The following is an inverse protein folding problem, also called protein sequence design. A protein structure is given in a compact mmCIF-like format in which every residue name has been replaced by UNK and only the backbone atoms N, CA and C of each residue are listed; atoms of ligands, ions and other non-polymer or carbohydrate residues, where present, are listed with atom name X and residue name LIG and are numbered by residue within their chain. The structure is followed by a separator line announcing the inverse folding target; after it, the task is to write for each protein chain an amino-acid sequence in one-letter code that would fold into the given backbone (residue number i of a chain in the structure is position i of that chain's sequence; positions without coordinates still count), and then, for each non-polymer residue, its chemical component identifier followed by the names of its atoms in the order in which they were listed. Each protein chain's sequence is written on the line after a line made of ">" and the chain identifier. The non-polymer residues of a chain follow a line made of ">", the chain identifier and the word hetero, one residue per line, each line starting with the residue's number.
data_IF_783558833403
#
_entry.id   IF_783558833403
#
_cell.length_a   1.000
_cell.length_b   1.000
_cell.length_c   1.000
_cell.angle_alpha   90.00
_cell.angle_beta   90.00
_cell.angle_gamma   90.00
#
_symmetry.space_group_name_H-M   'P 1'
#
loop_
_entity.id
_entity.type
_entity.pdbx_description
1 polymer ?
#
# COMPACT_ATOMS: atom_id res chain seq x y z
N UNK A 1 18.60 12.43 6.87
CA UNK A 1 17.32 11.53 7.56
C UNK A 1 17.70 10.80 8.75
N UNK A 2 17.40 10.88 10.19
CA UNK A 2 17.62 10.20 11.17
C UNK A 2 17.16 8.81 10.58
N UNK A 3 17.28 7.55 10.03
CA UNK A 3 16.28 6.40 9.44
C UNK A 3 16.22 5.68 10.85
N UNK A 4 16.94 5.71 11.62
CA UNK A 4 16.46 5.25 13.30
C UNK A 4 15.30 5.73 14.01
N UNK A 5 15.35 7.01 14.04
CA UNK A 5 13.85 7.71 14.67
C UNK A 5 12.72 7.83 13.85
N UNK A 6 13.20 7.67 12.46
CA UNK A 6 12.33 7.13 11.59
C UNK A 6 11.38 5.94 11.55
N UNK A 7 12.00 4.87 11.52
CA UNK A 7 11.48 3.59 11.42
C UNK A 7 11.02 3.67 13.41
N UNK A 8 11.22 3.94 14.38
CA UNK A 8 11.18 3.80 15.34
C UNK A 8 9.65 4.45 15.56
N UNK A 9 9.38 5.54 15.08
CA UNK A 9 8.06 6.08 14.40
C UNK A 9 7.25 5.35 13.85
N UNK A 10 7.19 4.66 12.52
CA UNK A 10 6.14 3.83 12.00
C UNK A 10 6.26 2.33 12.77
N UNK A 11 7.06 1.82 13.82
CA UNK A 11 6.69 0.65 14.71
C UNK A 11 5.80 1.23 15.58
N UNK A 12 5.94 2.45 16.33
CA UNK A 12 5.19 2.72 17.70
C UNK A 12 3.74 3.28 17.15
N UNK A 13 3.77 3.92 15.62
CA UNK A 13 2.41 4.37 15.14
C UNK A 13 0.93 3.40 15.28
N UNK A 14 -0.12 3.76 15.97
CA UNK A 14 -1.05 2.69 15.78
C UNK A 14 -1.62 2.22 13.93
N UNK A 15 -1.20 3.28 13.08
CA UNK A 15 -1.26 3.27 11.56
C UNK A 15 0.24 3.29 11.11
N UNK A 16 0.82 2.72 11.47
CA UNK A 16 1.88 2.01 11.07
C UNK A 16 2.31 1.26 9.91
N UNK A 17 2.75 1.08 9.08
CA UNK A 17 2.53 -0.04 7.40
C UNK A 17 3.80 -0.25 7.21
N UNK A 18 4.58 -1.29 6.86
CA UNK A 18 5.63 -1.49 5.89
C UNK A 18 5.81 -1.01 5.21
N UNK A 19 5.24 -0.03 4.22
CA UNK A 19 5.29 1.07 3.31
C UNK A 19 5.90 1.61 3.81
N UNK A 20 5.86 2.73 4.86
CA UNK A 20 6.72 3.72 5.64
C UNK A 20 7.95 3.22 5.66
N UNK A 21 8.30 2.21 5.82
CA UNK A 21 9.68 1.92 6.45
C UNK A 21 10.64 2.55 5.64
N UNK A 22 11.63 2.70 6.15
CA UNK A 22 13.12 3.18 5.23
C UNK A 22 13.76 2.39 4.47
N UNK A 23 13.97 0.98 4.98
CA UNK A 23 14.09 -0.35 3.99
C UNK A 23 13.26 -0.56 2.56
N UNK A 24 12.02 -0.34 3.23
CA UNK A 24 10.77 -0.68 2.10
C UNK A 24 11.14 0.57 1.07
N UNK A 25 10.78 1.65 1.63
CA UNK A 25 11.18 3.32 0.81
C UNK A 25 12.85 3.29 -0.27
N UNK A 26 13.62 2.91 0.14
CA UNK A 26 14.48 2.16 -0.28
C UNK A 26 14.58 1.50 -1.59
N UNK A 27 14.30 0.45 -1.38
CA UNK A 27 13.57 -0.39 -2.63
C UNK A 27 12.41 -0.22 -3.62
N UNK A 28 11.43 0.39 -3.12
CA UNK A 28 10.74 1.21 -4.06
C UNK A 28 10.52 2.57 -4.84
N UNK A 29 10.93 3.16 -3.68
CA UNK A 29 11.00 4.28 -4.21
C UNK A 29 12.66 5.11 -4.17
N UNK A 30 13.75 4.68 -4.40
CA UNK A 30 14.88 5.15 -4.29
C UNK A 30 15.07 6.93 -4.49
N UNK A 31 15.72 7.37 -3.47
CA UNK A 31 15.77 8.90 -3.22
C UNK A 31 14.71 9.16 -3.31
N UNK A 32 13.67 8.83 -2.33
CA UNK A 32 12.68 9.45 -1.90
C UNK A 32 13.02 10.47 -0.79
N UNK A 33 11.49 11.99 -0.71
CA UNK A 33 11.79 12.70 0.29
C UNK A 33 11.01 12.42 1.26
N UNK A 34 11.56 13.34 2.49
CA UNK A 34 10.56 13.17 4.01
C UNK A 34 9.99 14.72 4.62
N UNK A 35 8.76 14.35 5.07
CA UNK A 35 8.47 15.68 5.71
C UNK A 35 8.37 14.87 7.08
N UNK A 36 9.20 15.97 7.97
CA UNK A 36 8.84 15.46 9.66
C UNK A 36 8.46 16.55 10.35
N UNK A 37 7.66 15.79 11.70
CA UNK A 37 6.92 16.73 12.76
C UNK A 37 7.74 16.57 14.18
N UNK A 38 8.30 17.79 14.43
CA UNK A 38 8.25 17.39 16.30
C UNK A 38 9.06 16.21 16.42
N UNK A 39 10.21 16.31 16.12
CA UNK A 39 11.27 15.69 15.97
C UNK A 39 11.13 14.18 15.53
N UNK A 40 10.37 13.90 14.53
CA UNK A 40 9.98 12.55 14.17
C UNK A 40 9.04 11.65 15.05
N UNK A 41 7.94 13.19 15.78
CA UNK A 41 6.83 12.09 16.25
C UNK A 41 5.55 12.05 15.50
N UNK A 42 5.69 12.43 13.84
CA UNK A 42 5.01 12.62 12.79
C UNK A 42 5.78 12.17 11.91
N UNK A 43 5.71 11.72 10.63
CA UNK A 43 6.87 11.22 9.11
C UNK A 43 5.70 11.24 8.45
N UNK A 44 6.02 11.49 7.04
CA UNK A 44 5.41 11.55 5.95
C UNK A 44 6.77 11.45 4.68
N UNK A 45 6.71 9.93 4.02
CA UNK A 45 7.12 10.13 3.10
C UNK A 45 6.84 10.47 1.76
N UNK A 46 7.86 11.04 1.12
CA UNK A 46 7.61 11.38 -0.17
C UNK A 46 7.80 10.62 -1.28
N UNK A 47 7.42 9.72 -2.02
CA UNK A 47 8.22 8.69 -3.43
C UNK A 47 7.73 9.91 -4.51
N UNK A 48 9.42 10.92 -4.38
CA UNK A 48 10.04 11.35 -5.23
C UNK A 48 10.31 11.29 -6.35
N UNK A 49 10.11 11.53 -8.11
CA UNK A 49 10.94 11.21 -8.98
C UNK A 49 10.89 12.40 -9.79
N UNK A 50 12.03 12.45 -11.05
CA UNK A 50 12.04 13.73 -11.82
C UNK A 50 12.00 13.13 -13.25
N UNK A 51 11.25 13.82 -14.17
CA UNK A 51 11.31 13.44 -15.72
C UNK A 51 10.87 14.59 -16.46
N UNK A 52 12.04 14.43 -17.14
CA UNK A 52 12.22 16.24 -17.91
C UNK A 52 11.98 17.16 -17.67
N UNK A 53 13.24 17.20 -16.75
CA UNK A 53 13.35 18.32 -15.23
C UNK A 53 11.96 18.75 -14.26
N UNK A 54 10.83 17.64 -14.73
CA UNK A 54 9.52 18.11 -13.89
C UNK A 54 9.96 17.68 -12.44
N UNK A 55 9.89 17.55 -11.33
CA UNK A 55 9.65 17.18 -10.22
C UNK A 55 7.88 16.82 -9.78
N UNK A 56 7.66 15.65 -9.20
CA UNK A 56 6.57 15.20 -9.15
C UNK A 56 6.63 13.68 -7.98
N UNK A 57 5.93 13.85 -7.13
CA UNK A 57 5.79 12.92 -6.64
C UNK A 57 4.31 11.49 -7.09
N UNK A 58 4.56 10.35 -6.88
CA UNK A 58 3.99 8.78 -7.23
C UNK A 58 3.78 8.02 -6.34
N UNK A 59 3.07 7.26 -7.28
CA UNK A 59 2.42 5.82 -5.99
C UNK A 59 3.87 4.37 -6.93
N UNK A 60 4.79 4.35 -6.47
CA UNK A 60 5.88 2.98 -6.41
C UNK A 60 4.94 2.22 -6.98
N UNK A 61 5.89 0.60 -8.13
CA UNK A 61 5.03 -0.19 -7.74
C UNK A 61 5.18 -1.03 -6.41
N UNK A 62 4.03 -2.19 -6.03
CA UNK A 62 3.57 -2.56 -5.01
C UNK A 62 3.73 -1.72 -4.27
N UNK A 63 4.03 -0.34 -3.65
CA UNK A 63 3.64 0.56 -2.63
C UNK A 63 2.38 0.58 -2.57
N UNK A 64 1.59 0.27 -2.06
CA UNK A 64 -0.16 0.49 -1.67
C UNK A 64 -0.45 1.94 -1.10
N UNK A 65 -0.11 2.26 0.27
CA UNK A 65 -0.54 3.43 1.16
C UNK A 65 0.88 4.31 1.49
N UNK A 66 1.11 5.65 1.33
CA UNK A 66 1.67 6.36 2.46
C UNK A 66 1.32 7.33 2.92
N UNK A 67 1.43 8.56 3.20
CA UNK A 67 0.89 9.37 4.24
C UNK A 67 1.67 9.68 5.32
N UNK A 68 0.70 10.07 5.80
CA UNK A 68 1.19 10.43 7.63
C UNK A 68 1.49 9.65 8.77
N UNK A 69 2.25 8.94 9.19
CA UNK A 69 2.70 7.62 10.16
C UNK A 69 2.72 8.61 11.74
N UNK A 70 2.54 7.87 12.19
CA UNK A 70 2.57 8.57 13.65
C UNK A 70 1.78 8.73 15.10
N UNK A 71 2.04 9.03 16.25
CA UNK A 71 1.15 9.19 17.28
C UNK A 71 -0.27 9.52 16.82
N UNK A 72 -0.41 11.16 16.18
CA UNK A 72 -1.55 11.97 16.05
C UNK A 72 -1.38 12.15 14.39
N UNK A 73 -2.66 11.47 13.57
CA UNK A 73 -2.74 10.98 12.38
C UNK A 73 -4.03 11.95 12.35
N UNK A 74 -4.80 12.72 12.77
CA UNK A 74 -6.06 13.80 13.08
C UNK A 74 -5.68 14.43 11.48
N UNK A 75 -7.56 14.54 10.85
CA UNK A 75 -7.04 15.47 9.98
C UNK A 75 -6.97 16.35 9.45
N UNK A 76 -6.78 17.26 10.32
CA UNK A 76 -5.95 18.72 10.55
C UNK A 76 -4.64 18.24 10.05
N UNK A 77 -3.68 17.35 10.65
CA UNK A 77 -2.28 16.82 10.60
C UNK A 77 -2.09 16.43 8.90
N UNK A 78 -3.22 15.83 8.44
CA UNK A 78 -2.94 15.31 6.75
C UNK A 78 -2.54 16.41 6.13
N UNK A 79 -3.70 17.36 6.19
CA UNK A 79 -3.71 18.82 5.74
C UNK A 79 -2.95 19.58 5.63
N UNK A 80 -2.25 19.91 6.93
CA UNK A 80 -1.08 20.06 7.25
C UNK A 80 0.07 19.82 6.66
N UNK A 81 0.43 18.44 6.58
CA UNK A 81 1.65 17.93 5.70
C UNK A 81 1.29 18.21 3.92
N UNK A 82 0.28 18.08 3.75
CA UNK A 82 -0.27 18.01 2.14
C UNK A 82 0.02 19.17 1.73
N UNK A 83 -0.35 20.58 2.82
CA UNK A 83 0.12 21.82 2.49
C UNK A 83 1.82 22.37 2.56
N UNK A 84 2.87 21.35 3.01
CA UNK A 84 3.55 21.96 3.25
C UNK A 84 4.51 21.02 2.36
N UNK A 85 4.12 20.22 1.17
CA UNK A 85 4.64 19.47 -0.05
C UNK A 85 5.13 21.12 -1.16
N UNK A 86 6.49 21.02 -1.08
CA UNK A 86 6.97 22.24 -1.67
C UNK A 86 6.37 22.43 -3.62
N UNK A 87 6.06 23.33 -3.73
CA UNK A 87 5.59 23.88 -5.21
C UNK A 87 6.38 23.12 -6.29
N UNK A 88 8.04 22.86 -6.12
CA UNK A 88 8.43 22.24 -6.70
C UNK A 88 7.96 20.85 -7.31
N UNK A 89 6.86 20.43 -6.58
CA UNK A 89 6.90 19.08 -6.86
C UNK A 89 5.25 19.53 -8.08
N UNK A 90 5.02 19.50 -9.18
CA UNK A 90 4.32 19.92 -10.16
C UNK A 90 2.99 19.26 -10.25
N UNK A 91 3.35 17.78 -9.62
CA UNK A 91 2.50 16.66 -9.81
C UNK A 91 2.06 15.84 -8.82
N UNK A 92 1.38 15.61 -8.67
CA UNK A 92 1.24 14.54 -7.06
C UNK A 92 -0.13 13.56 -7.27
N UNK A 93 0.64 12.59 -7.36
CA UNK A 93 -0.22 11.20 -7.28
C UNK A 93 0.24 10.12 -6.21
N UNK A 94 -0.90 10.12 -5.11
CA UNK A 94 -0.43 9.14 -3.64
C UNK A 94 -1.36 8.76 -3.57
N UNK A 95 -1.43 7.65 -3.13
CA UNK A 95 -2.25 7.09 -1.87
C UNK A 95 -2.11 7.05 -0.04
N UNK A 96 -2.71 8.27 0.49
CA UNK A 96 -2.88 8.06 1.67
C UNK A 96 -2.94 7.18 2.91
N UNK A 97 -2.54 6.65 3.51
CA UNK A 97 -2.01 5.63 4.90
C UNK A 97 -4.11 5.79 4.93
N UNK A 98 -4.44 4.62 5.26
CA UNK A 98 -5.95 3.93 5.50
C UNK A 98 -6.26 4.95 6.80
N UNK A 99 -5.80 5.71 7.83
CA UNK A 99 -5.83 6.39 9.12
C UNK A 99 -5.72 8.01 8.43
N UNK A 100 -5.32 8.46 7.62
CA UNK A 100 -5.53 9.99 6.57
C UNK A 100 -6.99 10.22 6.26
N UNK A 101 -7.22 11.32 7.05
CA UNK A 101 -8.19 11.89 6.04
C UNK A 101 -8.17 13.63 5.51
N UNK A 102 -8.51 13.79 4.23
CA UNK A 102 -8.50 15.03 4.02
C UNK A 102 -9.70 15.91 4.36
N UNK A 103 -9.70 16.72 4.87
CA UNK A 103 -10.89 18.10 5.15
C UNK A 103 -11.05 19.13 4.07
N UNK A 104 -9.52 20.23 3.91
CA UNK A 104 -9.16 20.98 2.49
C UNK A 104 -7.57 20.29 2.07
N UNK A 105 -8.32 19.84 0.38
CA UNK A 105 -7.49 19.20 -0.09
C UNK A 105 -7.63 20.62 -1.79
N UNK A 106 -6.30 20.61 -2.05
CA UNK A 106 -5.98 20.97 -3.12
C UNK A 106 -6.31 19.88 -4.31
N UNK A 107 -7.60 19.08 -4.75
CA UNK A 107 -7.20 18.24 -5.66
C UNK A 107 -8.14 17.21 -5.61
N UNK A 108 -8.36 16.14 -6.77
CA UNK A 108 -9.26 15.07 -6.58
C UNK A 108 -8.62 13.80 -5.70
N UNK A 109 -9.59 13.68 -4.60
CA UNK A 109 -9.49 12.58 -4.03
C UNK A 109 -10.61 11.40 -3.74
N UNK A 110 -10.55 10.23 -3.55
CA UNK A 110 -11.39 9.63 -3.45
C UNK A 110 -11.17 8.33 -2.37
N UNK A 111 -11.90 7.82 -1.61
CA UNK A 111 -11.71 6.72 -0.83
C UNK A 111 -11.48 5.07 -1.69
N UNK A 112 -10.71 4.37 -0.73
CA UNK A 112 -10.31 3.10 -1.75
C UNK A 112 -10.65 2.06 0.27
N UNK A 113 -10.99 1.38 -0.44
CA UNK A 113 -11.29 0.37 0.47
C UNK A 113 -9.97 -1.10 0.61
N UNK A 114 -10.27 -1.36 2.05
CA UNK A 114 -9.10 -2.75 2.52
C UNK A 114 -10.21 -3.18 2.81
N UNK A 115 -9.64 -4.58 2.93
CA UNK A 115 -10.67 -5.66 3.37
C UNK A 115 -9.93 -5.97 4.86
N UNK A 116 -9.93 -6.17 5.72
CA UNK A 116 -9.48 -5.88 7.15
C UNK A 116 -9.67 -7.25 8.17
N UNK A 117 -9.00 -8.43 7.91
CA UNK A 117 -9.85 -9.70 8.90
C UNK A 117 -8.88 -9.81 10.35
N UNK A 118 -9.62 -8.96 11.77
CA UNK A 118 -8.88 -8.79 12.65
C UNK A 118 -8.74 -10.46 13.52
N UNK A 119 -7.41 -10.71 13.72
CA UNK A 119 -6.92 -11.58 14.19
C UNK A 119 -6.88 -12.07 15.59
N UNK A 120 -7.26 -10.96 16.03
CA UNK A 120 -7.33 -11.08 17.67
C UNK A 120 -7.90 -11.89 18.19
N UNK A 121 -9.02 -12.60 17.84
CA UNK A 121 -9.88 -13.91 18.13
C UNK A 121 -9.21 -14.95 18.03
N UNK A 122 -9.42 -16.01 18.57
CA UNK A 122 -9.16 -17.30 18.51
C UNK A 122 -9.79 -17.60 16.51
N UNK A 123 -8.84 -18.63 15.92
CA UNK A 123 -9.29 -19.19 14.48
C UNK A 123 -10.82 -19.52 14.96
N UNK A 124 -11.29 -20.73 15.30
CA UNK A 124 -12.83 -21.36 15.64
C UNK A 124 -13.77 -20.18 15.61
N UNK A 125 -13.31 -18.69 16.21
CA UNK A 125 -14.35 -17.90 16.67
C UNK A 125 -14.21 -17.03 15.34
N UNK A 126 -13.19 -16.71 14.49
CA UNK A 126 -13.03 -16.26 12.96
C UNK A 126 -14.04 -16.94 12.25
N UNK A 127 -13.49 -18.25 12.59
CA UNK A 127 -13.94 -18.88 10.96
C UNK A 127 -15.37 -19.21 11.60
N UNK A 128 -16.02 -19.35 12.92
CA UNK A 128 -17.55 -19.31 12.62
C UNK A 128 -17.98 -18.15 11.96
N UNK A 129 -17.31 -16.84 11.96
CA UNK A 129 -17.70 -15.83 10.75
C UNK A 129 -17.88 -15.79 9.57
N UNK A 130 -17.43 -17.23 9.21
CA UNK A 130 -17.08 -17.05 7.33
C UNK A 130 -18.78 -17.00 7.11
N UNK A 131 -18.89 -16.75 5.61
CA UNK A 131 -19.84 -17.06 5.18
C UNK A 131 -20.12 -18.58 4.56
N UNK A 132 -21.39 -18.75 4.07
CA UNK A 132 -21.17 -20.62 3.90
C UNK A 132 -20.42 -21.39 2.99
N UNK A 133 -19.99 -20.44 1.67
CA UNK A 133 -19.32 -20.71 0.68
C UNK A 133 -18.12 -20.98 0.76
N UNK A 134 -17.39 -20.46 2.02
CA UNK A 134 -15.97 -20.31 2.33
C UNK A 134 -15.95 -21.53 3.11
N UNK A 135 -16.49 -21.40 4.18
CA UNK A 135 -16.60 -23.04 5.27
C UNK A 135 -16.58 -24.31 4.57
N UNK A 136 -17.82 -24.22 3.26
CA UNK A 136 -17.47 -25.35 2.66
C UNK A 136 -16.46 -25.48 1.19
N UNK A 137 -15.74 -24.39 0.91
CA UNK A 137 -14.44 -24.40 0.16
C UNK A 137 -12.98 -24.86 1.46
N UNK A 138 -13.06 -24.18 2.38
CA UNK A 138 -12.24 -25.17 3.43
C UNK A 138 -12.50 -26.65 3.68
N UNK A 139 -13.45 -26.91 3.57
CA UNK A 139 -13.82 -28.22 3.86
C UNK A 139 -13.03 -29.18 2.87
N UNK A 140 -13.31 -28.74 1.16
CA UNK A 140 -12.76 -29.21 -0.02
C UNK A 140 -11.49 -29.11 0.19
N UNK A 141 -10.40 -28.13 0.61
CA UNK A 141 -9.25 -27.98 0.73
C UNK A 141 -8.79 -29.13 1.29
N UNK A 142 -9.16 -29.67 2.65
CA UNK A 142 -8.63 -30.42 3.31
C UNK A 142 -8.44 -31.93 2.48
N UNK A 143 -8.96 -32.12 1.56
CA UNK A 143 -9.46 -33.62 0.70
C UNK A 143 -8.41 -33.74 -0.60
N UNK A 144 -7.76 -31.90 -0.52
CA UNK A 144 -6.79 -32.31 -1.40
C UNK A 144 -5.51 -32.65 -1.19
N UNK A 145 -4.30 -32.98 -1.89
CA UNK A 145 -3.06 -33.54 -1.55
C UNK A 145 -1.96 -32.15 -1.25
N UNK A 146 -2.43 -30.94 -1.43
CA UNK A 146 -1.98 -29.71 -0.80
C UNK A 146 -1.45 -29.77 0.55
N UNK A 147 -0.31 -29.50 0.79
CA UNK A 147 0.33 -28.70 2.45
C UNK A 147 0.58 -27.51 2.15
N UNK A 148 0.79 -27.37 3.02
CA UNK A 148 1.55 -25.86 3.89
C UNK A 148 3.20 -26.09 4.17
N UNK A 149 3.84 -24.90 2.83
CA UNK A 149 4.99 -24.95 4.02
C UNK A 149 5.74 -23.70 3.88
N UNK A 150 5.91 -23.70 4.84
CA UNK A 150 6.80 -22.05 5.52
C UNK A 150 8.25 -21.99 5.00
N UNK A 151 8.61 -23.02 4.16
CA UNK A 151 9.74 -23.42 3.36
C UNK A 151 9.67 -23.09 2.37
N UNK A 152 9.67 -21.55 1.64
CA UNK A 152 9.48 -21.61 0.52
C UNK A 152 10.41 -20.61 -0.26
N UNK A 153 11.03 -20.72 -1.10
CA UNK A 153 11.61 -20.49 -2.07
C UNK A 153 11.72 -19.22 -2.97
N UNK A 154 12.02 -17.67 -2.82
CA UNK A 154 11.43 -16.38 -3.16
C UNK A 154 11.05 -16.31 -4.58
N UNK A 155 12.41 -17.61 -5.75
CA UNK A 155 12.45 -17.14 -6.75
C UNK A 155 11.05 -18.02 -7.55
N UNK A 156 10.17 -18.96 -6.59
CA UNK A 156 9.20 -20.19 -7.09
C UNK A 156 7.87 -18.97 -6.95
N UNK A 157 8.31 -18.09 -6.22
CA UNK A 157 6.87 -16.72 -5.77
C UNK A 157 6.84 -15.82 -6.67
N UNK A 158 8.44 -15.63 -7.17
CA UNK A 158 8.55 -14.35 -8.69
C UNK A 158 7.89 -15.28 -9.61
N UNK A 159 8.51 -16.38 -10.08
CA UNK A 159 7.97 -16.91 -11.11
C UNK A 159 6.23 -16.91 -11.68
N UNK A 160 5.62 -18.05 -10.64
CA UNK A 160 4.45 -17.71 -10.61
C UNK A 160 3.56 -16.61 -10.46
N UNK A 161 3.93 -15.46 -9.71
CA UNK A 161 3.55 -14.23 -9.69
C UNK A 161 3.64 -13.88 -11.36
N UNK A 162 4.96 -14.09 -12.34
CA UNK A 162 5.47 -13.55 -13.17
C UNK A 162 3.91 -14.31 -13.94
N UNK A 163 4.12 -15.48 -14.25
CA UNK A 163 3.18 -16.30 -15.26
C UNK A 163 2.05 -15.89 -15.04
N UNK A 164 1.43 -15.58 -13.74
CA UNK A 164 -0.13 -15.12 -13.42
C UNK A 164 -0.25 -13.67 -14.32
N UNK A 165 0.76 -12.94 -14.09
CA UNK A 165 0.52 -11.67 -14.59
C UNK A 165 0.54 -11.43 -16.31
N UNK A 166 1.27 -12.68 -16.53
CA UNK A 166 1.00 -12.37 -18.20
C UNK A 166 -0.17 -13.11 -18.87
N UNK A 167 -0.83 -13.84 -18.03
CA UNK A 167 -2.13 -14.80 -17.98
C UNK A 167 -3.07 -13.50 -17.87
N UNK A 168 -3.36 -12.58 -17.10
CA UNK A 168 -4.06 -11.44 -17.03
C UNK A 168 -4.02 -10.33 -18.06
N UNK A 169 -2.86 -9.70 -18.33
CA UNK A 169 -2.02 -9.25 -19.36
C UNK A 169 -2.57 -9.71 -20.78
N UNK A 170 -2.68 -11.19 -21.25
CA UNK A 170 -2.95 -11.78 -22.61
C UNK A 170 -4.82 -11.66 -22.55
N UNK A 171 -5.24 -11.95 -21.22
CA UNK A 171 -7.14 -11.44 -21.43
C UNK A 171 -7.18 -10.20 -21.59
N UNK A 172 -6.86 -9.32 -21.04
CA UNK A 172 -7.14 -7.98 -21.15
C UNK A 172 -6.95 -7.52 -22.30
N UNK A 173 -5.47 -7.78 -22.86
CA UNK A 173 -5.38 -7.82 -24.48
C UNK A 173 -6.50 -8.02 -25.36
N UNK A 174 -6.94 -9.31 -25.21
CA UNK A 174 -8.40 -9.74 -25.86
C UNK A 174 -9.32 -9.16 -25.71
N UNK A 175 -9.46 -8.87 -24.56
CA UNK A 175 -10.82 -8.41 -24.23
C UNK A 175 -11.20 -6.60 -24.45
N UNK A 176 -9.49 -5.77 -24.93
CA UNK A 176 -10.25 -4.61 -25.11
C UNK A 176 -9.39 -5.02 -27.13
N UNK A 177 -9.49 -5.74 -27.48
CA UNK A 177 -9.61 -6.55 -28.92
C UNK A 177 -11.26 -6.16 -29.45
N UNK A 178 -11.89 -7.35 -28.80
CA UNK A 178 -13.26 -7.72 -28.23
C UNK A 178 -14.11 -6.25 -28.65
N UNK A 179 -13.68 -5.71 -27.84
CA UNK A 179 -14.26 -4.23 -27.20
C UNK A 179 -14.16 -3.24 -28.63
N UNK A 180 -13.08 -3.37 -29.49
CA UNK A 180 -12.80 -2.82 -30.39
C UNK A 180 -13.28 -2.97 -31.76
N UNK A 181 -13.93 -4.19 -31.71
CA UNK A 181 -14.49 -5.26 -33.22
C UNK A 181 -15.86 -4.49 -32.47
N UNK A 182 -16.81 -4.16 -31.73
CA UNK A 182 -18.13 -3.88 -31.68
C UNK A 182 -18.62 -2.32 -31.36
N UNK A 183 -17.95 -1.24 -31.94
CA UNK A 183 -18.10 0.01 -32.22
C UNK A 183 -18.05 -0.18 -33.86
#
# INVERSE_FOLDING_TARGET
>A
MDVTKWDACIEQAPNGLIYSYSYYLDLVSPGWQALVMDDYKTVMPLPARKKFGVHYLYQPFLFAQGGITGENTAADSTDRFLSQIPNTYRFIDICLNHANRITAGKGKSFFRNNFILNLSDKYETIASRYADNIRRNLKKSGETPYQFSDAVNPDDVIRLAAAQMQKTTAEYRKNMELVQQTV
#
